data_IF_696112498019
#
_entry.id   IF_696112498019
#
_cell.length_a   1.000
_cell.length_b   1.000
_cell.length_c   1.000
_cell.angle_alpha   90.00
_cell.angle_beta   90.00
_cell.angle_gamma   90.00
#
_symmetry.space_group_name_H-M   'P 1'
#
loop_
_entity.id
_entity.type
_entity.pdbx_description
1 polymer ?
#
# COMPACT_ATOMS: atom_id res chain seq x y z
N UNK A 1 -0.33 -15.83 35.72
CA UNK A 1 -0.73 -15.74 33.96
C UNK A 1 -1.13 -14.23 33.57
N UNK A 2 -0.50 -13.86 32.12
CA UNK A 2 -0.53 -13.22 31.21
C UNK A 2 -1.26 -13.06 30.07
N UNK A 3 -1.73 -12.31 29.55
CA UNK A 3 -2.63 -11.86 28.47
C UNK A 3 -2.23 -10.98 27.33
N UNK A 4 -2.03 -11.35 26.40
CA UNK A 4 -1.62 -10.44 24.87
C UNK A 4 -3.01 -10.90 23.96
N UNK A 5 -2.82 -9.52 23.32
CA UNK A 5 -4.52 -9.51 22.83
C UNK A 5 -3.55 -9.44 21.18
N UNK A 6 -4.06 -10.54 20.42
CA UNK A 6 -3.38 -10.15 19.04
C UNK A 6 -4.14 -9.45 18.41
N UNK A 7 -5.52 -9.30 18.13
CA UNK A 7 -6.37 -8.74 17.66
C UNK A 7 -6.24 -9.24 15.74
N UNK A 8 -5.70 -9.94 15.26
CA UNK A 8 -5.57 -10.10 14.08
C UNK A 8 -6.10 -11.22 13.13
N UNK A 9 -6.27 -11.29 12.01
CA UNK A 9 -6.28 -12.41 11.37
C UNK A 9 -5.17 -13.39 11.18
N UNK A 10 -5.30 -14.59 11.31
CA UNK A 10 -4.54 -15.47 11.22
C UNK A 10 -4.63 -17.04 10.55
N UNK A 11 -4.04 -17.32 9.71
CA UNK A 11 -4.09 -18.86 9.34
C UNK A 11 -5.23 -20.18 9.81
N UNK A 12 -5.72 -20.64 8.68
CA UNK A 12 -6.63 -21.68 9.72
C UNK A 12 -5.91 -22.27 10.59
N UNK A 13 -5.11 -22.69 10.49
CA UNK A 13 -4.06 -23.88 11.36
C UNK A 13 -3.79 -23.71 12.41
N UNK A 14 -3.48 -21.71 12.56
CA UNK A 14 -3.10 -21.26 14.00
C UNK A 14 -3.86 -21.16 15.24
N UNK A 15 -5.19 -21.35 14.71
CA UNK A 15 -6.02 -21.22 15.60
C UNK A 15 -5.93 -23.24 16.81
N UNK A 16 -5.08 -23.33 15.89
CA UNK A 16 -5.29 -25.06 16.46
C UNK A 16 -4.18 -25.87 17.02
N UNK A 17 -2.80 -24.77 16.52
CA UNK A 17 -1.94 -24.60 17.16
C UNK A 17 -1.85 -24.17 18.30
N UNK A 18 -2.75 -23.33 18.73
CA UNK A 18 -2.50 -22.57 20.05
C UNK A 18 -3.44 -23.56 21.07
N UNK A 19 -4.34 -23.99 20.52
CA UNK A 19 -5.14 -24.82 21.34
C UNK A 19 -4.15 -25.93 21.86
N UNK A 20 -3.71 -26.84 20.88
CA UNK A 20 -2.57 -27.60 21.48
C UNK A 20 -1.38 -27.83 22.04
N UNK A 21 -1.56 -26.67 22.14
CA UNK A 21 0.15 -26.01 23.17
C UNK A 21 -0.45 -25.77 24.08
N UNK A 22 1.14 -26.59 24.98
CA UNK A 22 0.65 -26.93 26.40
C UNK A 22 0.93 -25.84 27.56
N UNK A 23 1.82 -24.66 26.68
CA UNK A 23 2.38 -23.28 27.13
C UNK A 23 1.13 -22.22 26.99
N UNK A 24 -0.19 -22.70 26.30
CA UNK A 24 -1.17 -21.79 25.85
C UNK A 24 -2.30 -21.98 27.02
N UNK A 25 -2.40 -21.42 27.81
CA UNK A 25 -4.14 -21.67 29.00
C UNK A 25 -5.20 -21.15 28.53
N UNK A 26 -5.46 -20.59 27.58
CA UNK A 26 -6.53 -20.14 27.06
C UNK A 26 -6.67 -19.04 25.36
N UNK A 27 -7.39 -19.72 24.36
CA UNK A 27 -7.17 -18.94 23.35
C UNK A 27 -8.52 -18.90 23.05
N UNK A 28 -9.09 -17.25 22.74
CA UNK A 28 -10.17 -16.70 22.55
C UNK A 28 -10.21 -16.62 20.87
N UNK A 29 -11.12 -16.85 19.82
CA UNK A 29 -10.97 -16.64 19.05
C UNK A 29 -12.58 -16.92 18.57
N UNK A 30 -12.76 -16.29 16.97
CA UNK A 30 -14.24 -15.73 16.57
C UNK A 30 -13.76 -16.36 15.16
N UNK A 31 -15.11 -16.17 14.15
CA UNK A 31 -15.28 -16.23 13.06
C UNK A 31 -15.57 -15.03 12.53
N UNK A 32 -14.93 -14.65 11.76
CA UNK A 32 -15.64 -13.32 11.01
C UNK A 32 -16.71 -13.39 10.21
N UNK A 33 -17.19 -12.12 9.77
CA UNK A 33 -18.33 -11.97 8.99
C UNK A 33 -17.59 -11.45 7.29
N UNK A 34 -18.22 -11.24 6.41
CA UNK A 34 -17.76 -11.43 5.01
C UNK A 34 -17.21 -10.11 5.13
N UNK A 35 -17.56 -8.69 5.45
CA UNK A 35 -17.15 -7.59 4.99
C UNK A 35 -16.08 -7.40 6.54
N UNK A 36 -16.13 -7.92 7.64
CA UNK A 36 -15.18 -7.52 8.60
C UNK A 36 -13.39 -8.68 7.82
N UNK A 37 -13.92 -9.61 7.18
CA UNK A 37 -12.80 -10.74 6.82
C UNK A 37 -12.29 -9.82 5.51
N UNK A 38 -13.22 -9.25 4.62
CA UNK A 38 -12.33 -8.26 3.73
C UNK A 38 -11.42 -6.73 4.64
N UNK A 39 -11.55 -6.02 5.21
CA UNK A 39 -11.07 -5.74 6.09
C UNK A 39 -9.84 -6.17 6.36
N UNK A 40 -9.90 -7.19 6.90
CA UNK A 40 -8.55 -8.13 7.87
C UNK A 40 -7.80 -8.64 7.06
N UNK A 41 -8.30 -8.67 5.46
CA UNK A 41 -7.19 -9.55 4.46
C UNK A 41 -6.74 -8.04 3.87
N UNK A 42 -7.36 -6.68 3.80
CA UNK A 42 -6.75 -5.54 3.58
C UNK A 42 -5.52 -4.67 4.68
N UNK A 43 -5.72 -5.29 6.00
CA UNK A 43 -4.91 -4.79 6.94
C UNK A 43 -3.94 -5.63 6.89
N UNK A 44 -3.95 -7.20 6.68
CA UNK A 44 -3.38 -8.04 6.13
C UNK A 44 -2.21 -7.56 5.33
N UNK A 45 -2.27 -7.36 4.27
CA UNK A 45 -2.10 -6.72 2.79
C UNK A 45 -0.51 -5.50 3.68
N UNK A 46 -0.91 -4.92 3.63
CA UNK A 46 0.06 -4.18 4.78
C UNK A 46 0.44 -4.16 5.66
N UNK A 47 0.51 -5.63 6.52
CA UNK A 47 0.91 -6.48 7.10
C UNK A 47 2.52 -6.49 6.69
N UNK A 48 1.98 -7.63 6.00
CA UNK A 48 3.06 -8.52 5.32
C UNK A 48 3.79 -7.67 4.62
N UNK A 49 3.87 -6.54 3.44
CA UNK A 49 4.30 -5.70 2.82
C UNK A 49 5.30 -4.82 3.51
N UNK A 50 5.07 -4.54 4.86
CA UNK A 50 5.64 -4.03 5.77
C UNK A 50 6.83 -4.83 6.74
N UNK A 51 6.51 -5.89 6.59
CA UNK A 51 7.62 -6.98 6.67
C UNK A 51 8.73 -7.44 5.92
N UNK A 52 8.41 -6.97 4.78
CA UNK A 52 9.61 -6.90 3.52
C UNK A 52 10.65 -6.33 3.52
N UNK A 53 11.99 -6.95 4.42
CA UNK A 53 13.06 -6.19 4.28
C UNK A 53 13.46 -5.95 2.99
N UNK A 54 14.26 -4.54 3.51
CA UNK A 54 14.81 -3.91 1.82
C UNK A 54 15.94 -4.12 1.57
N UNK A 55 16.87 -4.94 2.55
CA UNK A 55 18.43 -5.24 2.45
C UNK A 55 18.59 -6.61 1.28
N UNK A 56 19.76 -6.35 0.58
CA UNK A 56 19.80 -6.89 -0.62
C UNK A 56 20.62 -8.62 0.25
N UNK A 57 21.23 -8.92 1.02
CA UNK A 57 21.74 -9.59 2.06
C UNK A 57 20.52 -10.46 2.30
N UNK A 58 19.22 -10.05 2.85
CA UNK A 58 18.41 -10.91 3.36
C UNK A 58 17.03 -11.24 2.42
N UNK A 59 17.18 -12.02 1.41
CA UNK A 59 16.81 -12.59 0.33
C UNK A 59 15.88 -13.53 0.68
N UNK A 60 16.54 -14.36 1.94
CA UNK A 60 15.31 -15.94 1.73
C UNK A 60 14.42 -15.14 2.77
N UNK A 61 14.02 -14.06 3.89
CA UNK A 61 13.35 -13.66 4.35
C UNK A 61 12.44 -12.49 3.37
N UNK A 62 12.82 -12.11 2.22
CA UNK A 62 12.19 -11.13 1.45
C UNK A 62 11.38 -11.97 0.44
N UNK A 63 11.77 -13.44 0.45
CA UNK A 63 11.23 -14.31 -0.13
C UNK A 63 9.96 -15.22 0.44
N UNK A 64 9.83 -15.15 1.81
CA UNK A 64 8.54 -15.53 2.63
C UNK A 64 7.70 -14.04 2.85
N UNK A 65 8.11 -13.20 3.01
CA UNK A 65 7.15 -11.95 2.74
C UNK A 65 6.45 -12.00 1.84
N UNK A 66 7.35 -12.01 0.95
CA UNK A 66 6.27 -11.91 -0.62
C UNK A 66 5.58 -13.32 -0.71
N UNK A 67 5.97 -13.88 0.03
CA UNK A 67 4.89 -15.60 -0.57
C UNK A 67 3.79 -15.02 0.73
N UNK A 68 4.21 -14.79 1.56
CA UNK A 68 2.25 -14.33 2.57
C UNK A 68 2.02 -13.14 1.92
N UNK A 69 2.43 -11.96 1.59
CA UNK A 69 2.07 -11.08 0.98
C UNK A 69 0.78 -11.59 -0.53
N UNK A 70 1.63 -12.42 -1.22
CA UNK A 70 1.05 -13.12 -2.56
C UNK A 70 -0.19 -13.86 -2.06
N UNK A 71 -0.17 -14.84 -0.75
CA UNK A 71 -1.19 -15.66 -0.49
C UNK A 71 -2.78 -14.62 0.02
N UNK A 72 -2.15 -13.94 0.73
CA UNK A 72 -3.15 -12.44 1.31
C UNK A 72 -4.12 -12.09 0.49
N UNK A 73 -3.39 -11.66 -0.94
CA UNK A 73 -3.97 -11.00 -2.58
C UNK A 73 -4.56 -12.07 -2.81
N UNK A 74 -4.06 -13.57 -3.18
CA UNK A 74 -4.83 -14.83 -3.54
C UNK A 74 -6.12 -14.59 -2.69
N UNK A 75 -6.23 -15.25 -1.72
CA UNK A 75 -7.11 -14.74 -1.03
C UNK A 75 -8.45 -13.66 -1.10
N UNK A 76 -7.84 -12.34 -0.88
CA UNK A 76 -8.41 -11.46 -1.16
C UNK A 76 -9.60 -11.41 -2.26
N UNK A 77 -8.45 -11.87 -3.50
CA UNK A 77 -9.22 -12.04 -5.46
C UNK A 77 -10.10 -13.30 -5.14
N UNK A 78 -10.01 -13.97 -4.89
CA UNK A 78 -11.07 -15.10 -4.34
C UNK A 78 -12.10 -14.71 -3.42
N UNK A 79 -12.42 -14.40 -2.68
CA UNK A 79 -13.56 -13.46 -1.79
C UNK A 79 -14.21 -12.37 -2.48
N UNK A 80 -13.57 -11.46 -3.85
CA UNK A 80 -14.18 -10.91 -4.48
C UNK A 80 -15.04 -12.30 -6.12
N UNK A 81 -14.41 -13.57 -5.69
CA UNK A 81 -14.69 -14.07 -6.81
C UNK A 81 -14.08 -13.75 -8.45
N UNK A 82 -12.87 -13.19 -8.30
CA UNK A 82 -11.93 -12.68 -9.55
C UNK A 82 -11.27 -14.18 -10.11
N UNK A 83 -11.36 -14.82 -10.91
CA UNK A 83 -9.83 -15.47 -11.45
C UNK A 83 -8.70 -15.29 -11.25
N UNK A 84 -7.51 -16.42 -11.59
CA UNK A 84 -6.74 -15.61 -11.67
C UNK A 84 -6.22 -14.83 -13.19
N UNK A 85 -6.76 -15.63 -14.17
CA UNK A 85 -6.93 -15.40 -15.60
C UNK A 85 -7.21 -13.84 -15.39
N UNK A 86 -8.82 -13.48 -14.68
CA UNK A 86 -8.87 -12.02 -15.20
C UNK A 86 -8.23 -10.65 -14.44
N UNK A 87 -7.26 -11.30 -13.56
CA UNK A 87 -6.72 -10.20 -12.72
C UNK A 87 -4.93 -9.68 -13.71
N UNK A 88 -4.80 -11.34 -14.23
CA UNK A 88 -3.75 -11.28 -15.33
C UNK A 88 -3.86 -10.38 -16.63
N UNK A 89 -4.79 -10.72 -17.55
CA UNK A 89 -5.81 -10.29 -18.09
C UNK A 89 -5.58 -8.65 -17.91
N UNK A 90 -6.25 -8.22 -16.84
CA UNK A 90 -6.21 -6.62 -16.24
C UNK A 90 -4.73 -6.44 -16.28
N UNK A 91 -3.70 -6.74 -15.44
CA UNK A 91 -2.33 -6.43 -15.07
C UNK A 91 -1.59 -6.16 -16.92
N UNK A 92 -1.87 -7.41 -17.58
CA UNK A 92 -1.53 -6.77 -19.36
C UNK A 92 -1.94 -5.92 -19.90
N UNK A 93 -3.16 -5.32 -19.83
CA UNK A 93 -4.11 -4.23 -20.45
C UNK A 93 -3.33 -3.10 -19.23
N UNK A 94 -3.11 -2.91 -18.13
CA UNK A 94 -2.38 -1.81 -17.79
C UNK A 94 -0.88 -1.45 -17.90
N UNK A 95 -0.57 -2.70 -18.24
CA UNK A 95 1.38 -2.82 -18.63
C UNK A 95 1.61 -2.28 -20.17
N UNK A 96 0.68 -2.54 -21.10
CA UNK A 96 0.41 -2.03 -22.20
C UNK A 96 0.11 -0.46 -21.96
N UNK A 97 -1.11 -0.18 -21.48
CA UNK A 97 -1.37 1.69 -21.47
C UNK A 97 0.02 2.55 -20.75
N UNK A 98 0.49 1.89 -19.49
CA UNK A 98 1.43 2.39 -18.43
C UNK A 98 2.60 1.91 -18.60
N UNK A 99 2.98 1.03 -19.16
CA UNK A 99 4.32 0.61 -19.03
C UNK A 99 4.41 -0.15 -17.91
N UNK A 100 5.70 -0.64 -17.03
CA UNK A 100 5.69 -1.49 -16.16
C UNK A 100 6.81 -0.83 -15.14
N UNK A 101 7.25 -1.41 -14.00
CA UNK A 101 8.08 -0.14 -13.23
C UNK A 101 9.73 -0.41 -13.49
N UNK A 102 10.18 -1.06 -14.41
CA UNK A 102 11.14 -1.28 -14.73
C UNK A 102 12.50 -0.12 -14.62
N UNK A 103 11.81 0.75 -15.16
CA UNK A 103 13.02 2.28 -16.02
C UNK A 103 12.52 3.18 -13.86
N UNK A 104 12.15 2.62 -12.80
CA UNK A 104 12.24 3.07 -11.97
C UNK A 104 11.70 5.22 -11.59
N UNK A 105 10.88 5.06 -12.56
CA UNK A 105 10.72 6.63 -12.87
C UNK A 105 9.87 6.97 -11.21
N UNK A 106 10.14 8.25 -11.19
CA UNK A 106 9.48 9.02 -9.98
C UNK A 106 9.41 10.37 -10.16
N UNK A 107 8.11 10.53 -10.01
CA UNK A 107 7.38 11.79 -10.28
C UNK A 107 7.72 12.42 -8.76
N UNK A 108 8.36 13.72 -8.64
CA UNK A 108 8.21 14.66 -7.52
C UNK A 108 7.23 15.50 -7.46
N UNK A 109 6.97 15.87 -8.62
CA UNK A 109 6.13 17.70 -8.93
C UNK A 109 5.78 17.70 -10.41
N UNK A 110 4.90 17.86 -10.78
CA UNK A 110 3.96 18.52 -12.12
C UNK A 110 3.59 19.88 -11.70
N UNK A 111 4.16 20.96 -12.99
CA UNK A 111 4.00 22.31 -12.98
C UNK A 111 2.73 22.49 -13.79
N UNK A 112 1.74 23.07 -13.62
CA UNK A 112 0.61 22.49 -14.24
C UNK A 112 0.26 24.23 -14.69
N UNK A 113 -0.83 24.12 -16.03
CA UNK A 113 -1.25 25.29 -16.40
C UNK A 113 -2.16 25.58 -15.70
N UNK A 114 -2.82 26.83 -15.10
CA UNK A 114 -3.74 27.11 -14.27
C UNK A 114 -5.66 26.34 -14.62
N UNK A 115 -5.58 26.68 -16.06
CA UNK A 115 -6.70 26.19 -16.97
C UNK A 115 -6.32 24.74 -17.06
N UNK A 116 -5.70 24.18 -16.44
CA UNK A 116 -5.87 22.58 -17.06
C UNK A 116 -6.88 21.82 -16.20
N UNK A 117 -7.61 21.16 -16.92
CA UNK A 117 -8.03 19.93 -16.42
C UNK A 117 -7.54 19.08 -15.29
N UNK A 118 -6.43 19.04 -14.80
CA UNK A 118 -5.79 18.23 -13.97
C UNK A 118 -5.54 18.98 -12.78
N UNK A 119 -5.88 20.34 -12.58
CA UNK A 119 -5.41 20.88 -11.57
C UNK A 119 -6.99 20.53 -10.39
N UNK A 120 -8.36 20.58 -10.88
CA UNK A 120 -9.24 19.86 -10.30
C UNK A 120 -9.35 18.40 -9.92
N UNK A 121 -9.03 17.62 -10.81
CA UNK A 121 -8.66 16.37 -10.72
C UNK A 121 -7.89 15.90 -9.11
N UNK A 122 -6.92 17.02 -9.03
CA UNK A 122 -5.82 16.41 -8.02
C UNK A 122 -6.51 17.61 -6.87
N UNK A 123 -6.93 18.65 -6.70
CA UNK A 123 -7.65 19.23 -5.85
C UNK A 123 -8.77 18.40 -4.99
N UNK A 124 -9.29 17.68 -6.15
CA UNK A 124 -10.56 16.84 -5.43
C UNK A 124 -9.66 15.62 -4.66
N UNK A 125 -8.76 15.28 -4.90
CA UNK A 125 -8.13 14.47 -3.57
C UNK A 125 -6.45 15.03 -3.27
N UNK A 126 -6.84 16.13 -1.97
CA UNK A 126 -5.90 16.57 -1.14
C UNK A 126 -5.15 15.76 -0.28
N UNK A 127 -5.47 14.79 -0.03
CA UNK A 127 -4.81 13.26 0.95
C UNK A 127 -3.68 12.43 0.13
N UNK A 128 -3.95 12.90 -1.33
CA UNK A 128 -3.19 11.97 -2.10
C UNK A 128 -1.75 12.96 -3.43
N UNK A 129 -2.55 14.25 -3.39
CA UNK A 129 -2.08 15.49 -3.93
C UNK A 129 -1.72 16.73 -3.06
N UNK A 130 -0.50 17.08 -2.68
CA UNK A 130 -0.21 18.45 -2.10
C UNK A 130 0.17 19.57 -3.01
N UNK A 131 -1.07 20.47 -2.86
CA UNK A 131 -0.92 21.34 -3.69
C UNK A 131 0.10 22.48 -3.11
N UNK A 132 1.06 23.11 -3.75
CA UNK A 132 2.02 24.39 -3.34
C UNK A 132 1.46 25.42 -4.25
N UNK A 133 1.20 26.67 -3.91
CA UNK A 133 0.75 27.52 -3.85
C UNK A 133 2.05 28.68 -3.92
N UNK A 134 2.76 28.78 -5.26
CA UNK A 134 3.65 29.62 -5.38
C UNK A 134 2.86 31.43 -4.71
N UNK A 135 3.53 31.94 -3.91
CA UNK A 135 2.93 33.24 -3.45
C UNK A 135 3.91 33.97 -4.58
N UNK A 136 4.05 34.74 -5.83
CA UNK A 136 4.28 36.10 -6.26
C UNK A 136 5.73 36.30 -5.66
N UNK A 137 6.94 36.36 -5.89
CA UNK A 137 8.23 36.56 -5.99
C UNK A 137 7.77 38.31 -5.74
N UNK A 138 8.22 39.08 -4.43
CA UNK A 138 7.58 40.43 -4.40
C UNK A 138 8.86 40.65 -5.28
N UNK A 139 9.00 41.59 -6.42
CA UNK A 139 9.66 42.15 -7.41
C UNK A 139 10.88 42.62 -7.00
N UNK A 140 12.21 42.29 -6.61
CA UNK A 140 13.24 42.85 -5.91
C UNK A 140 13.32 44.40 -6.74
N UNK A 141 13.38 45.71 -5.96
CA UNK A 141 13.15 46.71 -7.31
C UNK A 141 14.44 46.52 -7.39
N UNK A 142 14.63 46.66 -8.67
CA UNK A 142 16.27 46.67 -9.43
C UNK A 142 16.83 48.32 -9.29
N UNK A 143 17.88 47.92 -8.35
CA UNK A 143 18.86 49.17 -8.01
C UNK A 143 19.46 49.91 -9.15
N UNK A 144 18.91 51.01 -9.35
CA UNK A 144 19.69 51.37 -10.69
C UNK A 144 20.56 52.13 -10.29
N UNK A 145 21.91 51.69 -10.74
CA UNK A 145 22.92 52.52 -10.60
C UNK A 145 23.10 53.57 -11.08
N UNK A 146 23.28 54.53 -10.06
CA UNK A 146 23.81 56.00 -9.85
C UNK A 146 25.26 55.95 -9.99
N UNK A 147 25.93 56.27 -11.08
CA UNK A 147 27.72 56.81 -11.15
C UNK A 147 27.52 58.31 -10.87
N UNK A 148 28.52 58.07 -9.60
CA UNK A 148 29.28 59.42 -9.55
C UNK A 148 30.84 58.97 -8.94
#
# INVERSE_FOLDING_TARGET
>A
MVRFYLQKLVRDKVVKKCLDDEEVLHTEYRILDKQEFRRELLRKVHEEADEIPLGDNQRDESLKELADLQEVVDTLRQDFGFSIEQVQEEMVRKKQDKGGFDKRHYIEYNDLKDDSKWVEVFRAQPEKYHEEIEHAQSTKPKNTDILQ
#
